data_IF_531067358487
#
_entry.id   IF_531067358487
#
_cell.length_a   1.000
_cell.length_b   1.000
_cell.length_c   1.000
_cell.angle_alpha   90.00
_cell.angle_beta   90.00
_cell.angle_gamma   90.00
#
_symmetry.space_group_name_H-M   'P 1'
#
loop_
_entity.id
_entity.type
_entity.pdbx_description
1 polymer ?
#
# COMPACT_ATOMS: atom_id res chain seq x y z
N UNK A 1 5.80 -27.58 17.93
CA UNK A 1 6.44 -27.41 16.52
C UNK A 1 5.86 -26.90 15.33
N UNK A 2 4.40 -27.45 15.59
CA UNK A 2 3.09 -27.54 14.68
C UNK A 2 2.67 -25.91 14.56
N UNK A 3 2.71 -24.94 15.65
CA UNK A 3 2.40 -24.02 15.32
C UNK A 3 3.62 -22.80 15.05
N UNK A 4 4.57 -23.19 15.08
CA UNK A 4 5.69 -22.84 14.97
C UNK A 4 6.31 -22.75 12.96
N UNK A 5 5.57 -23.89 12.82
CA UNK A 5 5.84 -23.97 11.33
C UNK A 5 4.86 -23.33 10.53
N UNK A 6 3.75 -23.39 10.91
CA UNK A 6 2.43 -22.13 10.67
C UNK A 6 2.53 -20.91 10.42
N UNK A 7 3.05 -20.43 11.81
CA UNK A 7 3.45 -18.68 11.64
C UNK A 7 4.79 -18.64 10.66
N UNK A 8 5.72 -19.49 10.37
CA UNK A 8 6.72 -19.10 9.26
C UNK A 8 6.49 -19.38 8.29
N UNK A 9 5.39 -20.02 7.67
CA UNK A 9 4.82 -20.56 6.46
C UNK A 9 3.82 -19.47 5.90
N UNK A 10 2.65 -18.59 7.09
CA UNK A 10 2.57 -17.60 6.94
C UNK A 10 3.12 -16.50 6.64
N UNK A 11 4.22 -16.31 7.05
CA UNK A 11 4.91 -14.82 6.65
C UNK A 11 5.80 -15.45 5.44
N UNK A 12 5.88 -16.95 5.21
CA UNK A 12 7.11 -16.61 3.67
C UNK A 12 5.87 -16.69 2.51
N UNK A 13 4.44 -16.40 2.78
CA UNK A 13 3.47 -16.09 1.72
C UNK A 13 3.41 -14.50 2.17
N UNK A 14 3.01 -13.97 3.44
CA UNK A 14 3.11 -13.09 3.02
C UNK A 14 4.56 -11.86 2.62
N UNK A 15 5.77 -12.69 2.11
CA UNK A 15 7.17 -12.18 2.05
C UNK A 15 6.94 -12.44 0.64
N UNK A 16 6.51 -13.40 0.07
CA UNK A 16 6.52 -13.79 -1.96
C UNK A 16 5.57 -12.90 -1.83
N UNK A 17 4.77 -12.32 -1.67
CA UNK A 17 3.65 -11.65 -2.21
C UNK A 17 4.40 -10.27 -1.88
N UNK A 18 5.25 -9.76 -1.14
CA UNK A 18 5.99 -8.25 -1.13
C UNK A 18 6.77 -8.80 -1.81
N UNK A 19 8.03 -9.69 -1.99
CA UNK A 19 8.77 -9.79 -2.94
C UNK A 19 8.53 -9.47 -4.48
N UNK A 20 6.71 -10.34 -4.74
CA UNK A 20 6.39 -10.00 -6.04
C UNK A 20 6.32 -8.51 -6.53
N UNK A 21 5.43 -8.19 -5.37
CA UNK A 21 5.36 -6.49 -5.39
C UNK A 21 6.02 -5.56 -5.65
N UNK A 22 7.09 -5.96 -5.18
CA UNK A 22 8.84 -5.27 -5.41
C UNK A 22 9.42 -5.25 -6.50
N UNK A 23 9.16 -5.82 -7.71
CA UNK A 23 9.65 -6.35 -8.27
C UNK A 23 8.93 -6.30 -9.58
N UNK A 24 7.55 -6.01 -9.43
CA UNK A 24 6.50 -5.35 -10.15
C UNK A 24 6.83 -3.72 -10.53
N UNK A 25 7.12 -3.31 -8.57
CA UNK A 25 7.34 -1.91 -8.73
C UNK A 25 8.82 -1.10 -9.76
N UNK A 26 9.34 -2.36 -9.43
CA UNK A 26 10.38 -2.09 -10.08
C UNK A 26 10.72 -2.50 -11.85
N UNK A 27 10.44 -2.99 -12.14
CA UNK A 27 9.40 -3.45 -13.41
C UNK A 27 8.67 -1.93 -14.20
N UNK A 28 7.73 -1.57 -13.26
CA UNK A 28 6.94 -0.34 -13.51
C UNK A 28 7.71 0.77 -13.69
N UNK A 29 8.45 1.21 -12.65
CA UNK A 29 9.37 1.90 -12.93
C UNK A 29 10.54 2.48 -13.88
N UNK A 30 11.31 1.19 -14.61
CA UNK A 30 12.32 0.92 -15.48
C UNK A 30 11.32 1.46 -16.72
N UNK A 31 10.02 0.87 -16.69
CA UNK A 31 9.18 1.18 -18.18
C UNK A 31 9.11 2.53 -18.00
N UNK A 32 8.40 3.22 -17.24
CA UNK A 32 8.18 4.81 -16.78
C UNK A 32 9.59 5.28 -17.41
N UNK A 33 10.68 5.83 -16.98
CA UNK A 33 11.98 6.04 -16.78
C UNK A 33 12.85 6.12 -18.34
N UNK A 34 12.60 4.77 -19.04
CA UNK A 34 12.62 4.31 -20.29
C UNK A 34 11.79 5.46 -21.21
N UNK A 35 10.39 5.60 -21.04
CA UNK A 35 9.62 5.96 -21.81
C UNK A 35 9.69 7.59 -21.53
N UNK A 36 10.32 8.45 -20.46
CA UNK A 36 10.12 9.40 -19.74
C UNK A 36 11.55 9.55 -18.84
N UNK A 37 12.27 10.40 -19.56
CA UNK A 37 13.43 10.80 -18.48
C UNK A 37 13.30 11.28 -17.27
N UNK A 38 11.89 11.87 -16.95
CA UNK A 38 11.57 12.20 -15.88
C UNK A 38 10.34 11.52 -14.96
N UNK A 39 10.10 11.27 -13.99
CA UNK A 39 8.68 11.24 -13.38
C UNK A 39 7.81 11.89 -13.12
N UNK A 40 6.50 11.65 -13.62
CA UNK A 40 5.38 12.95 -13.86
C UNK A 40 5.54 13.20 -11.94
N UNK A 41 4.72 13.82 -11.45
CA UNK A 41 3.80 13.94 -10.40
C UNK A 41 3.11 13.35 -9.84
N UNK A 42 2.23 12.98 -11.32
CA UNK A 42 1.11 11.30 -10.68
C UNK A 42 2.38 9.98 -10.41
N UNK A 43 2.95 10.28 -10.95
CA UNK A 43 4.22 8.34 -11.01
C UNK A 43 4.83 8.89 -9.62
N UNK A 44 5.09 9.99 -9.52
CA UNK A 44 5.88 10.02 -7.75
C UNK A 44 5.24 10.10 -6.80
N UNK A 45 3.60 10.99 -6.76
CA UNK A 45 2.52 10.82 -5.90
C UNK A 45 1.88 8.57 -5.81
N UNK A 46 1.96 7.95 -7.34
CA UNK A 46 1.96 6.39 -7.00
C UNK A 46 2.92 5.72 -6.15
N UNK A 47 4.25 6.34 -6.68
CA UNK A 47 5.43 5.77 -5.94
C UNK A 47 5.44 5.63 -4.58
N UNK A 48 5.08 7.18 -3.98
CA UNK A 48 5.11 7.54 -2.94
C UNK A 48 3.80 6.28 -1.79
N UNK A 49 2.75 6.01 -2.40
CA UNK A 49 1.67 5.65 -1.91
C UNK A 49 1.83 3.95 -1.66
N UNK A 50 2.10 3.73 -2.85
CA UNK A 50 2.78 2.38 -2.95
C UNK A 50 3.47 1.38 -2.13
N UNK A 51 4.49 2.71 -1.98
CA UNK A 51 5.86 2.83 -0.42
C UNK A 51 4.71 2.46 0.79
N UNK A 52 4.00 3.55 0.65
CA UNK A 52 2.85 3.60 2.02
C UNK A 52 2.67 2.34 2.65
N UNK A 53 2.05 1.82 1.03
CA UNK A 53 1.19 0.75 1.04
C UNK A 53 1.88 -1.07 1.58
N UNK A 54 3.48 -0.53 0.93
CA UNK A 54 4.61 -1.73 1.21
C UNK A 54 4.73 -1.65 2.71
N UNK A 55 5.09 -0.45 3.42
CA UNK A 55 5.48 -0.68 4.72
C UNK A 55 3.90 -0.77 6.04
N UNK A 56 3.29 -0.27 5.50
CA UNK A 56 1.59 -0.45 6.29
C UNK A 56 1.44 -1.70 5.90
N UNK A 57 1.88 -3.11 5.10
CA UNK A 57 1.69 -4.33 5.01
C UNK A 57 1.74 -4.75 6.40
N UNK A 58 1.35 -5.83 6.81
CA UNK A 58 1.05 -6.47 7.92
C UNK A 58 2.51 -7.28 8.47
N UNK A 59 2.92 -7.91 7.45
CA UNK A 59 4.22 -8.54 7.35
C UNK A 59 5.01 -7.91 7.84
N UNK A 60 5.65 -6.87 7.56
CA UNK A 60 7.02 -5.86 8.42
C UNK A 60 6.71 -5.61 9.91
N UNK A 61 5.76 -5.10 10.24
CA UNK A 61 5.37 -4.88 11.32
C UNK A 61 5.19 -6.67 12.22
N UNK A 62 4.33 -7.41 11.64
CA UNK A 62 4.64 -8.90 12.05
C UNK A 62 5.94 -9.07 12.56
N UNK A 63 6.72 -8.96 11.67
CA UNK A 63 8.59 -9.25 11.80
C UNK A 63 8.88 -8.20 13.19
N UNK A 64 8.90 -7.28 12.75
CA UNK A 64 9.14 -6.24 13.53
C UNK A 64 9.38 -6.39 15.25
N UNK A 65 7.89 -6.22 15.38
CA UNK A 65 6.91 -5.97 16.62
C UNK A 65 6.58 -7.34 17.43
N UNK A 66 7.07 -8.30 16.89
CA UNK A 66 6.61 -9.53 17.49
C UNK A 66 7.64 -10.82 17.32
N UNK A 67 7.94 -11.04 15.92
CA UNK A 67 9.38 -11.62 15.62
C UNK A 67 10.80 -11.58 16.38
N UNK A 68 11.05 -10.35 15.52
CA UNK A 68 13.02 -10.41 16.26
C UNK A 68 12.98 -9.89 17.73
N UNK A 69 11.76 -9.22 18.77
CA UNK A 69 11.87 -9.28 20.12
C UNK A 69 12.02 -10.63 20.57
N UNK A 70 11.09 -11.35 20.31
CA UNK A 70 11.28 -13.31 20.47
C UNK A 70 12.51 -13.95 20.11
N UNK A 71 13.58 -13.36 19.37
CA UNK A 71 14.45 -13.70 19.20
C UNK A 71 15.42 -12.91 20.13
N UNK A 72 15.21 -11.82 20.40
CA UNK A 72 16.45 -10.54 21.12
C UNK A 72 15.98 -11.44 22.30
N UNK A 73 15.23 -12.03 23.09
CA UNK A 73 14.67 -12.52 24.49
C UNK A 73 15.33 -13.66 24.47
N UNK A 74 15.08 -14.63 22.95
CA UNK A 74 15.74 -15.77 23.36
C UNK A 74 17.31 -16.21 23.36
N UNK A 75 18.04 -15.43 22.25
CA UNK A 75 19.33 -15.48 21.99
C UNK A 75 19.84 -13.59 21.90
N UNK A 76 20.63 -13.10 22.95
CA UNK A 76 21.87 -12.11 23.05
C UNK A 76 22.25 -12.04 21.75
N UNK A 77 22.96 -13.74 20.85
CA UNK A 77 23.79 -13.90 20.03
C UNK A 77 22.79 -13.47 18.69
N UNK A 78 22.06 -13.05 18.33
CA UNK A 78 21.30 -12.98 17.24
C UNK A 78 21.66 -11.12 16.59
N UNK A 79 22.34 -10.70 17.42
CA UNK A 79 22.29 -8.95 17.43
C UNK A 79 22.90 -8.76 16.06
N UNK A 80 23.55 -9.66 15.54
CA UNK A 80 24.75 -9.21 14.63
C UNK A 80 23.83 -9.31 13.30
N UNK A 81 23.01 -10.45 13.44
CA UNK A 81 21.41 -11.06 12.13
C UNK A 81 21.06 -9.62 11.84
N UNK A 82 20.24 -9.23 13.66
CA UNK A 82 19.36 -8.23 13.28
C UNK A 82 20.05 -6.96 13.00
N UNK A 83 21.45 -6.38 13.39
CA UNK A 83 21.91 -4.99 13.13
C UNK A 83 22.10 -5.53 11.00
N UNK A 84 22.22 -6.38 10.53
CA UNK A 84 22.41 -6.17 9.13
C UNK A 84 21.24 -6.40 8.79
N UNK A 85 19.73 -7.21 8.81
CA UNK A 85 18.69 -6.51 8.74
C UNK A 85 18.40 -4.94 8.87
N UNK A 86 18.27 -4.62 9.76
CA UNK A 86 17.91 -3.03 9.97
C UNK A 86 19.27 -2.51 8.81
N UNK A 87 20.46 -2.50 8.57
CA UNK A 87 21.42 -1.92 7.87
C UNK A 87 21.19 -1.76 6.92
N UNK A 88 20.38 -3.12 6.07
CA UNK A 88 19.82 -3.09 4.83
C UNK A 88 18.45 -2.20 4.35
N UNK A 89 17.30 -2.23 5.51
CA UNK A 89 16.52 -1.42 5.62
C UNK A 89 17.03 0.04 6.07
N UNK A 90 17.52 0.52 6.48
CA UNK A 90 18.30 1.99 6.16
C UNK A 90 18.83 2.37 4.74
N UNK A 91 19.74 1.47 4.38
CA UNK A 91 20.01 1.45 2.85
C UNK A 91 18.56 1.74 1.86
N UNK A 92 17.63 0.76 2.00
CA UNK A 92 16.67 1.04 1.40
C UNK A 92 16.14 2.43 1.54
N UNK A 93 15.65 3.10 3.18
CA UNK A 93 15.00 4.21 3.21
C UNK A 93 15.98 5.20 2.82
N UNK A 94 17.58 5.70 2.92
CA UNK A 94 18.38 5.81 2.12
C UNK A 94 17.97 6.50 0.75
N UNK A 95 17.79 5.57 -0.26
CA UNK A 95 17.93 5.34 -1.57
C UNK A 95 16.31 5.43 -1.99
N UNK A 96 15.41 5.95 -0.83
CA UNK A 96 14.21 6.55 -1.33
C UNK A 96 13.88 7.87 -1.09
N UNK A 97 14.93 8.34 0.14
CA UNK A 97 15.00 9.87 0.08
C UNK A 97 16.20 10.21 -1.31
N UNK A 98 16.53 9.73 -1.39
CA UNK A 98 17.10 10.11 -2.78
C UNK A 98 16.19 10.42 -3.98
N UNK A 99 15.44 9.59 -4.06
CA UNK A 99 14.70 9.50 -5.18
C UNK A 99 13.54 10.57 -4.93
N UNK A 100 12.97 10.44 -3.85
CA UNK A 100 12.20 11.75 -3.42
C UNK A 100 13.01 13.17 -3.50
N UNK A 101 14.25 13.54 -3.26
CA UNK A 101 15.37 14.82 -3.35
C UNK A 101 15.07 15.35 -4.96
N UNK A 102 15.45 14.08 -5.55
CA UNK A 102 15.91 14.02 -6.95
C UNK A 102 14.32 14.74 -7.78
N UNK A 103 13.49 13.81 -7.45
CA UNK A 103 12.21 14.11 -8.12
C UNK A 103 11.44 15.87 -8.01
N UNK A 104 11.78 16.00 -6.84
CA UNK A 104 11.36 17.54 -6.52
C UNK A 104 12.49 18.29 -6.88
N UNK A 105 13.95 18.02 -7.27
CA UNK A 105 14.83 19.26 -8.41
C UNK A 105 14.51 19.03 -9.82
N UNK A 106 13.65 19.96 -10.25
CA UNK A 106 12.40 20.01 -11.23
C UNK A 106 13.17 20.29 -12.29
N UNK A 107 14.86 21.43 -11.91
CA UNK A 107 15.12 22.52 -13.18
C UNK A 107 16.21 22.25 -14.12
N UNK A 108 17.05 20.80 -14.02
CA UNK A 108 17.66 20.31 -15.16
C UNK A 108 17.39 19.16 -16.03
N UNK A 109 17.25 19.15 -17.41
CA UNK A 109 17.04 18.51 -18.41
C UNK A 109 18.26 17.52 -18.39
N UNK A 110 18.69 16.68 -17.47
CA UNK A 110 19.72 15.78 -17.84
C UNK A 110 19.22 14.27 -18.23
N UNK A 111 19.74 13.34 -19.13
CA UNK A 111 19.69 11.99 -18.88
C UNK A 111 20.72 11.45 -17.91
N UNK A 112 21.16 12.14 -17.66
CA UNK A 112 21.97 11.97 -16.34
C UNK A 112 21.35 11.26 -15.03
N UNK A 113 19.91 12.39 -15.00
CA UNK A 113 18.91 12.60 -13.85
C UNK A 113 18.18 11.02 -14.06
N UNK A 114 18.02 10.35 -14.96
CA UNK A 114 17.08 9.46 -15.43
C UNK A 114 17.42 8.66 -14.74
N UNK A 115 18.57 8.31 -15.38
CA UNK A 115 19.89 6.86 -14.52
C UNK A 115 20.21 6.59 -13.25
N UNK A 116 19.97 7.92 -13.07
CA UNK A 116 20.49 7.84 -10.85
C UNK A 116 19.07 7.51 -10.49
N UNK A 117 18.08 8.14 -11.32
CA UNK A 117 16.39 7.68 -10.45
C UNK A 117 16.57 6.21 -10.82
N UNK A 118 16.88 5.99 -12.20
CA UNK A 118 16.90 4.27 -12.19
C UNK A 118 17.58 3.29 -10.86
N UNK A 119 18.86 4.23 -11.14
CA UNK A 119 20.12 3.18 -10.03
C UNK A 119 19.40 3.70 -8.52
N UNK A 120 18.71 4.57 -8.17
CA UNK A 120 18.25 4.43 -6.77
C UNK A 120 17.31 3.71 -6.08
N UNK A 121 16.34 3.75 -7.33
CA UNK A 121 14.98 2.92 -7.51
C UNK A 121 15.59 1.46 -7.52
N UNK A 122 16.97 0.73 -7.89
CA UNK A 122 17.40 -0.38 -8.12
C UNK A 122 18.10 -0.91 -6.44
N UNK A 123 18.53 0.37 -6.27
CA UNK A 123 19.26 0.34 -4.71
C UNK A 123 17.92 0.08 -3.92
N UNK A 124 17.22 0.51 -3.89
CA UNK A 124 16.02 0.26 -2.48
C UNK A 124 15.56 -0.84 -3.05
N UNK A 125 15.06 -1.43 -4.05
CA UNK A 125 13.93 -2.76 -4.29
C UNK A 125 15.40 -3.71 -4.38
N UNK A 126 16.72 -3.66 -4.73
CA UNK A 126 17.42 -4.65 -4.23
C UNK A 126 17.61 -4.72 -2.71
N UNK A 127 17.67 -3.90 -1.91
CA UNK A 127 18.34 -3.99 -0.51
C UNK A 127 17.06 -4.32 0.32
N UNK A 128 15.86 -4.34 -0.05
CA UNK A 128 14.82 -4.67 0.54
C UNK A 128 14.61 -6.48 -0.01
N UNK A 129 14.82 -6.56 -1.25
CA UNK A 129 14.88 -8.36 -1.41
C UNK A 129 15.95 -9.10 -0.99
N UNK A 130 17.13 -7.65 -0.55
CA UNK A 130 18.02 -8.93 -0.47
C UNK A 130 17.99 -9.10 1.84
N UNK A 131 16.66 -7.98 2.36
CA UNK A 131 16.60 -8.18 3.40
C UNK A 131 15.29 -9.40 3.54
N UNK A 132 14.71 -9.35 2.48
CA UNK A 132 13.94 -10.67 2.40
C UNK A 132 14.62 -11.79 2.51
N UNK A 133 15.35 -11.91 1.89
CA UNK A 133 15.90 -13.36 1.47
C UNK A 133 16.57 -13.64 2.17
N UNK A 134 17.58 -12.46 3.53
CA UNK A 134 17.77 -12.68 4.52
C UNK A 134 17.10 -13.15 5.89
N UNK A 135 16.20 -12.90 5.78
CA UNK A 135 14.99 -13.07 6.70
C UNK A 135 14.48 -14.44 6.57
N UNK A 136 13.95 -15.10 5.36
CA UNK A 136 14.12 -16.51 4.70
C UNK A 136 14.62 -17.10 5.40
N UNK A 137 16.32 -16.76 4.83
CA UNK A 137 17.38 -18.08 5.24
C UNK A 137 17.86 -18.05 6.70
N UNK A 138 17.95 -17.06 6.98
CA UNK A 138 19.13 -16.50 8.35
C UNK A 138 17.55 -16.84 9.23
N UNK A 139 17.34 -15.78 9.50
CA UNK A 139 15.82 -15.29 10.83
C UNK A 139 15.09 -15.90 10.81
N UNK A 140 14.62 -16.77 9.70
CA UNK A 140 13.12 -17.80 9.98
C UNK A 140 14.11 -19.37 10.72
N UNK A 141 14.85 -19.28 10.48
CA UNK A 141 15.81 -20.65 10.74
C UNK A 141 16.58 -20.45 11.69
N UNK A 142 16.57 -19.54 12.41
CA UNK A 142 17.49 -19.11 14.02
C UNK A 142 16.21 -18.86 14.70
N UNK A 143 14.70 -18.25 14.16
CA UNK A 143 13.72 -18.24 15.25
C UNK A 143 13.30 -19.72 15.33
N UNK A 144 13.22 -20.35 14.82
CA UNK A 144 12.76 -21.97 15.13
C UNK A 144 13.63 -22.79 15.70
N UNK A 145 15.11 -22.43 16.15
CA UNK A 145 15.62 -22.56 16.57
C UNK A 145 15.85 -22.21 18.31
N UNK A 146 15.13 -21.11 17.82
CA UNK A 146 15.42 -20.42 19.47
C UNK A 146 14.38 -20.17 20.42
N UNK A 147 13.37 -20.02 19.51
CA UNK A 147 11.84 -19.85 20.32
C UNK A 147 11.17 -21.17 20.84
N UNK A 148 11.05 -21.10 22.03
CA UNK A 148 10.45 -22.34 22.32
C UNK A 148 8.38 -22.33 22.58
N UNK A 149 8.08 -23.49 22.61
CA UNK A 149 6.43 -23.64 21.96
C UNK A 149 6.15 -22.67 22.57
N UNK A 150 5.75 -22.45 24.00
CA UNK A 150 4.82 -21.46 24.31
C UNK A 150 4.77 -20.30 24.04
N UNK A 151 6.00 -19.67 23.69
CA UNK A 151 6.40 -18.28 22.57
C UNK A 151 5.80 -18.45 21.36
N UNK A 152 6.05 -19.49 21.04
CA UNK A 152 5.29 -19.75 19.37
C UNK A 152 3.77 -19.42 19.59
N UNK A 153 3.04 -20.08 20.48
CA UNK A 153 1.94 -19.54 20.95
C UNK A 153 0.82 -17.63 21.29
N UNK A 154 2.05 -17.36 21.84
CA UNK A 154 2.17 -15.87 22.22
C UNK A 154 2.20 -15.48 20.61
N UNK A 155 3.19 -15.32 19.90
CA UNK A 155 2.98 -14.70 18.52
C UNK A 155 2.59 -14.94 17.55
N UNK A 156 2.10 -16.09 17.49
CA UNK A 156 0.34 -16.88 16.72
C UNK A 156 -1.00 -15.80 17.39
N UNK A 157 -1.23 -15.39 18.72
CA UNK A 157 -2.18 -15.20 19.21
C UNK A 157 -1.84 -12.94 18.68
N UNK A 158 -0.56 -13.11 19.05
CA UNK A 158 -0.49 -11.70 18.59
C UNK A 158 -0.33 -10.96 17.30
N UNK A 159 0.16 -12.52 16.18
CA UNK A 159 -0.29 -12.06 14.68
C UNK A 159 -2.02 -11.64 14.76
N UNK A 160 -2.70 -12.73 14.92
CA UNK A 160 -4.26 -12.69 14.91
C UNK A 160 -4.67 -12.05 15.36
N UNK A 161 -4.22 -11.66 16.32
CA UNK A 161 -4.70 -10.10 16.62
C UNK A 161 -4.47 -8.82 15.94
N UNK A 162 -2.86 -8.91 15.72
CA UNK A 162 -2.33 -7.77 14.86
C UNK A 162 -3.32 -7.55 13.22
N UNK A 163 -3.76 -8.82 12.94
CA UNK A 163 -4.97 -8.98 11.43
C UNK A 163 -5.78 -8.55 11.57
N UNK A 164 -6.82 -9.19 13.03
CA UNK A 164 -7.82 -8.55 12.98
C UNK A 164 -8.03 -6.71 13.32
N UNK A 165 -6.92 -6.16 14.04
CA UNK A 165 -7.34 -4.92 14.17
C UNK A 165 -6.91 -4.21 12.92
N UNK A 166 -5.99 -4.67 11.85
CA UNK A 166 -5.96 -4.35 10.25
C UNK A 166 -7.19 -4.59 9.54
N UNK A 167 -7.75 -5.15 9.59
CA UNK A 167 -9.16 -5.49 8.93
C UNK A 167 -10.14 -4.37 9.13
N UNK A 168 -9.99 -4.48 10.96
CA UNK A 168 -10.98 -3.41 11.49
C UNK A 168 -11.18 -2.01 10.94
N UNK A 169 -9.69 -1.45 10.62
CA UNK A 169 -9.35 -0.50 10.32
C UNK A 169 -9.60 -0.29 8.88
N UNK A 170 -9.36 -1.08 8.51
CA UNK A 170 -9.96 -1.18 6.34
C UNK A 170 -11.37 -1.37 6.55
N UNK A 171 -12.06 -1.71 7.09
CA UNK A 171 -13.30 -1.67 7.05
C UNK A 171 -13.84 -0.14 7.79
N UNK A 172 -13.10 0.07 8.90
CA UNK A 172 -13.83 1.80 9.41
C UNK A 172 -13.34 2.77 8.35
N UNK A 173 -11.76 2.56 7.35
CA UNK A 173 -12.06 3.95 6.38
C UNK A 173 -13.13 3.57 5.01
N UNK A 174 -13.49 2.24 4.88
CA UNK A 174 -13.92 1.71 3.73
C UNK A 174 -16.24 2.67 4.10
N UNK A 175 -16.22 2.73 5.34
CA UNK A 175 -17.75 3.38 6.18
C UNK A 175 -17.60 4.21 6.06
N UNK A 176 -16.50 5.28 5.77
CA UNK A 176 -16.31 6.56 5.90
C UNK A 176 -16.53 7.42 4.86
N UNK A 177 -16.71 6.78 3.49
CA UNK A 177 -17.36 7.21 2.05
C UNK A 177 -19.03 7.70 2.75
N UNK A 178 -19.35 8.72 2.42
CA UNK A 178 -20.59 8.93 2.52
C UNK A 178 -21.25 8.31 1.26
N UNK A 179 -22.10 7.83 1.27
CA UNK A 179 -23.03 7.23 0.19
C UNK A 179 -24.03 8.70 -0.12
N UNK A 180 -23.57 9.84 -1.16
CA UNK A 180 -24.45 10.62 -1.76
C UNK A 180 -25.46 9.85 -2.35
N UNK A 181 -26.40 9.78 -2.02
CA UNK A 181 -27.65 9.41 -2.95
C UNK A 181 -27.64 10.46 -3.94
N UNK A 182 -27.45 9.96 -5.10
CA UNK A 182 -28.27 11.03 -6.39
C UNK A 182 -29.32 11.27 -5.68
N UNK A 183 -29.61 12.31 -4.98
CA UNK A 183 -31.23 13.09 -5.42
C UNK A 183 -32.06 11.92 -6.58
N UNK A 184 -32.69 10.99 -6.29
CA UNK A 184 -33.60 10.71 -6.71
C UNK A 184 -34.74 11.90 -7.04
N UNK A 185 -35.11 12.53 -8.32
CA UNK A 185 -36.22 13.11 -9.05
C UNK A 185 -36.99 14.19 -7.92
N UNK A 186 -36.91 15.41 -7.49
CA UNK A 186 -37.87 15.92 -7.40
C UNK A 186 -38.59 16.94 -8.66
N UNK A 187 -39.11 16.39 -9.39
CA UNK A 187 -39.63 16.57 -10.70
C UNK A 187 -40.82 16.48 -10.64
N UNK A 188 -41.77 16.91 -9.48
CA UNK A 188 -43.40 16.82 -9.73
C UNK A 188 -43.97 18.65 -9.92
N UNK A 189 -44.15 18.72 -12.00
CA UNK A 189 -44.70 19.90 -11.42
C UNK A 189 -45.96 19.34 -12.24
N UNK A 190 -47.20 20.22 -11.82
CA UNK A 190 -48.26 19.64 -12.62
C UNK A 190 -48.96 18.46 -11.95
N UNK A 191 -50.38 18.01 -11.34
CA UNK A 191 -51.37 19.06 -11.24
C UNK A 191 -52.71 18.75 -10.17
N UNK A 192 -52.97 19.55 -9.67
CA UNK A 192 -54.25 19.57 -9.37
C UNK A 192 -54.80 21.15 -8.74
N UNK A 193 -55.27 22.03 -10.03
CA UNK A 193 -55.97 23.05 -9.68
C UNK A 193 -57.22 23.21 -10.68
N UNK A 194 -58.00 22.66 -9.82
CA UNK A 194 -59.49 23.41 -10.59
C UNK A 194 -60.38 23.39 -11.95
N UNK A 195 -60.84 21.98 -11.21
CA UNK A 195 -62.40 22.13 -12.39
C UNK A 195 -63.33 23.42 -13.01
N UNK A 196 -63.14 23.65 -13.79
CA UNK A 196 -64.70 24.17 -14.63
C UNK A 196 -64.67 24.57 -16.12
N UNK A 197 -65.33 23.72 -16.77
CA UNK A 197 -65.32 23.08 -18.21
C UNK A 197 -65.56 24.08 -19.32
N UNK A 198 -66.66 23.81 -20.13
CA UNK A 198 -65.33 24.19 -21.50
C UNK A 198 -65.87 25.22 -22.63
N UNK A 199 -65.15 25.74 -23.83
CA UNK A 199 -65.76 26.31 -24.97
C UNK A 199 -65.00 26.10 -26.16
N UNK A 200 -66.02 25.97 -27.07
CA UNK A 200 -66.25 25.37 -28.35
C UNK A 200 -65.42 26.31 -28.74
N UNK A 201 -64.60 26.45 -30.50
CA UNK A 201 -63.58 27.06 -31.10
C UNK A 201 -64.95 27.32 -32.33
N UNK A 202 -65.03 28.81 -32.60
CA UNK A 202 -64.87 28.62 -34.09
C UNK A 202 -63.48 29.52 -34.95
N UNK A 203 -63.64 29.27 -35.83
CA UNK A 203 -62.53 30.36 -37.25
C UNK A 203 -62.89 31.78 -37.15
N UNK A 204 -62.39 32.63 -38.06
CA UNK A 204 -61.46 34.14 -37.81
C UNK A 204 -62.46 34.60 -38.96
N UNK A 205 -62.34 36.19 -39.00
CA UNK A 205 -62.15 36.98 -39.78
C UNK A 205 -63.20 38.35 -39.85
N UNK A 206 -62.48 39.49 -40.28
CA UNK A 206 -63.00 41.01 -40.04
C UNK A 206 -63.65 41.81 -39.50
N UNK A 207 -63.42 42.48 -38.99
CA UNK A 207 -63.57 43.94 -39.33
C UNK A 207 -64.41 45.16 -39.41
N UNK A 208 -64.17 46.01 -38.48
CA UNK A 208 -64.97 47.35 -39.08
C UNK A 208 -66.43 47.35 -39.78
N UNK A 209 -67.45 48.17 -38.51
CA UNK A 209 -67.59 49.64 -38.66
C UNK A 209 -68.59 49.92 -37.64
#
# INVERSE_FOLDING_TARGET
MLTATYILVSLSVEQSSIRMSLLAFQKYMHVQLRQQSRLSLTQLQYAGDWLNRLYQGGYWRKVEMYLIPAIRQATPHADGLLNELNGLNHAALESINVVQQRAGAVLDHSELQAEQLCAAIDAFCGALLQRLEKEERELFALARKVIVGEAWFAIAYQFLAHDARAQEARRGKAQVLPFVLPAAGGAATAADAAESAPRVPPQPLRAQA
#
